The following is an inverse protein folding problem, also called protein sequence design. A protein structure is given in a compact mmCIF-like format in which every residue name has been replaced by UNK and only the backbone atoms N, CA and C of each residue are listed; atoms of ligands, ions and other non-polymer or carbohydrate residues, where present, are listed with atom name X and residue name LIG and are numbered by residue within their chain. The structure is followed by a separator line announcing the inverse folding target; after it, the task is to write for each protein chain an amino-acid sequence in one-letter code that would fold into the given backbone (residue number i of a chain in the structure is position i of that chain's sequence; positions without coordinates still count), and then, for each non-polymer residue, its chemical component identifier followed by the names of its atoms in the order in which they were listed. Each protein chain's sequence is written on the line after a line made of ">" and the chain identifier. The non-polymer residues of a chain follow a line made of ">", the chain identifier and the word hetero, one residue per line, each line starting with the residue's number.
data_IF_761288229547
#
_entry.id   IF_761288229547
#
_cell.length_a   1.000
_cell.length_b   1.000
_cell.length_c   1.000
_cell.angle_alpha   90.00
_cell.angle_beta   90.00
_cell.angle_gamma   90.00
#
_symmetry.space_group_name_H-M   'P 1'
#
loop_
_entity.id
_entity.type
_entity.pdbx_description
1 polymer ?
#
# COMPACT_ATOMS: atom_id res chain seq x y z
N UNK A 1 5.87 12.01 42.87
CA UNK A 1 5.09 11.21 41.58
C UNK A 1 5.25 9.70 41.86
N UNK A 2 4.25 9.17 41.41
CA UNK A 2 3.94 7.80 41.55
C UNK A 2 4.32 7.23 40.23
N UNK A 3 5.09 6.18 40.20
CA UNK A 3 5.21 5.69 38.61
C UNK A 3 4.39 5.31 37.58
N UNK A 4 2.92 5.66 37.96
CA UNK A 4 1.66 5.76 37.04
C UNK A 4 1.73 6.71 36.84
N UNK A 5 2.42 7.90 37.08
CA UNK A 5 1.48 9.46 36.85
C UNK A 5 3.11 10.19 35.94
N UNK A 6 4.61 9.14 36.10
CA UNK A 6 5.46 9.47 35.30
C UNK A 6 5.36 8.92 34.12
N UNK A 7 4.37 7.87 33.88
CA UNK A 7 4.26 7.08 32.64
C UNK A 7 3.08 8.44 31.91
N UNK A 8 2.20 8.35 32.68
CA UNK A 8 0.93 9.18 32.31
C UNK A 8 1.73 10.54 31.70
N UNK A 9 2.38 11.41 32.08
CA UNK A 9 3.30 12.34 31.62
C UNK A 9 4.12 12.28 30.41
N UNK A 10 4.93 11.16 30.15
CA UNK A 10 5.60 10.62 28.87
C UNK A 10 4.57 10.57 27.99
N UNK A 11 3.49 10.10 28.27
CA UNK A 11 2.31 9.87 27.23
C UNK A 11 1.65 10.39 26.77
N UNK A 12 1.63 11.50 27.93
CA UNK A 12 0.86 13.09 27.24
C UNK A 12 2.09 13.24 26.23
N UNK A 13 3.21 13.80 26.46
CA UNK A 13 4.67 13.96 25.98
C UNK A 13 4.42 13.82 24.35
N UNK A 14 4.57 12.11 24.30
CA UNK A 14 4.59 11.50 23.36
C UNK A 14 3.28 12.10 22.34
N UNK A 15 1.90 12.07 22.74
CA UNK A 15 0.66 12.42 21.57
C UNK A 15 0.58 13.64 21.36
N UNK A 16 1.62 14.69 22.51
CA UNK A 16 1.78 16.14 21.60
C UNK A 16 2.73 16.39 20.34
N UNK A 17 4.19 15.10 20.91
CA UNK A 17 5.32 14.87 19.68
C UNK A 17 4.39 14.46 18.06
N UNK A 18 3.31 13.81 18.07
CA UNK A 18 2.44 12.94 17.23
C UNK A 18 1.38 13.80 16.54
N UNK A 19 0.98 14.42 17.56
CA UNK A 19 -0.30 15.42 17.27
C UNK A 19 -1.81 15.12 17.30
N UNK A 20 -1.80 13.77 18.01
CA UNK A 20 -2.75 13.11 18.36
C UNK A 20 -2.85 12.98 19.99
N UNK A 21 -3.94 12.96 20.71
CA UNK A 21 -4.78 12.68 21.92
C UNK A 21 -4.44 10.94 22.20
N UNK A 22 -4.07 10.83 23.50
CA UNK A 22 -3.52 9.61 23.74
C UNK A 22 -4.06 9.12 25.18
N UNK A 23 -4.90 8.00 25.09
CA UNK A 23 -5.34 7.41 26.65
C UNK A 23 -4.22 7.38 27.45
N UNK A 24 -4.63 7.74 28.49
CA UNK A 24 -3.76 7.78 30.05
C UNK A 24 -4.63 7.25 30.72
N UNK A 25 -5.69 6.65 30.98
CA UNK A 25 -6.53 5.13 31.54
C UNK A 25 -5.08 4.22 31.62
N UNK A 26 -5.24 3.16 31.98
CA UNK A 26 -4.96 2.01 32.50
C UNK A 26 -4.06 1.61 33.82
N UNK A 27 -3.51 0.43 33.56
CA UNK A 27 -2.03 -0.17 34.83
C UNK A 27 -1.30 0.56 34.07
N UNK A 28 0.15 0.60 34.95
CA UNK A 28 1.74 0.45 34.79
C UNK A 28 1.95 0.08 33.27
N UNK A 29 1.66 -1.40 33.20
CA UNK A 29 2.21 -1.97 32.19
C UNK A 29 1.52 -1.52 31.07
N UNK A 30 0.54 -1.40 30.89
CA UNK A 30 -0.48 -1.25 29.56
C UNK A 30 -0.02 0.41 29.04
N UNK A 31 0.13 1.43 29.76
CA UNK A 31 0.67 2.62 30.46
C UNK A 31 2.23 2.49 29.38
N UNK A 32 2.89 1.70 30.43
CA UNK A 32 4.05 1.55 30.02
C UNK A 32 4.44 0.55 28.05
N UNK A 33 3.55 -0.11 27.77
CA UNK A 33 3.32 -0.36 26.46
C UNK A 33 2.92 0.02 25.49
N UNK A 34 2.14 1.11 25.79
CA UNK A 34 1.88 1.97 24.76
C UNK A 34 3.00 3.27 24.70
N UNK A 35 3.35 3.44 25.34
CA UNK A 35 4.56 4.37 25.60
C UNK A 35 5.83 3.88 24.13
N UNK A 36 6.08 2.68 24.53
CA UNK A 36 7.12 1.14 23.62
C UNK A 36 6.72 1.71 22.13
N UNK A 37 5.40 1.86 22.29
CA UNK A 37 4.60 1.42 20.73
C UNK A 37 5.19 3.14 20.15
N UNK A 38 4.77 4.21 21.32
CA UNK A 38 4.76 5.31 20.67
C UNK A 38 6.36 5.90 19.98
N UNK A 39 7.20 5.40 21.07
CA UNK A 39 8.18 5.65 20.74
C UNK A 39 8.60 5.56 19.63
N UNK A 40 8.76 3.99 19.37
CA UNK A 40 9.37 2.99 17.98
C UNK A 40 8.17 3.73 16.69
N UNK A 41 6.96 4.22 16.82
CA UNK A 41 6.94 5.20 15.50
C UNK A 41 7.23 6.45 15.60
N UNK A 42 7.76 7.21 16.63
CA UNK A 42 8.57 8.71 16.66
C UNK A 42 9.54 8.11 16.17
N UNK A 43 10.63 7.30 16.90
CA UNK A 43 12.01 6.95 16.07
C UNK A 43 11.94 6.68 14.36
N UNK A 44 11.14 5.76 14.29
CA UNK A 44 10.71 5.28 12.85
C UNK A 44 10.39 6.49 11.85
N UNK A 45 10.10 7.70 12.41
CA UNK A 45 9.93 9.03 11.54
C UNK A 45 10.86 9.97 10.75
N UNK A 46 12.14 9.33 11.82
CA UNK A 46 13.52 9.70 11.94
C UNK A 46 14.08 9.57 10.58
N UNK A 47 13.57 8.91 10.26
CA UNK A 47 15.08 7.77 8.81
C UNK A 47 14.72 8.46 7.60
N UNK A 48 13.83 9.10 7.24
CA UNK A 48 13.23 9.64 5.95
C UNK A 48 13.60 11.16 5.19
N UNK A 49 14.64 11.27 5.62
CA UNK A 49 14.74 12.94 4.77
C UNK A 49 16.73 13.62 4.84
N UNK A 50 16.42 12.84 3.62
CA UNK A 50 17.54 14.11 2.45
C UNK A 50 17.54 13.77 1.39
N UNK A 51 17.10 14.16 0.23
CA UNK A 51 18.22 14.37 -1.07
C UNK A 51 17.22 14.35 -2.32
N UNK A 52 16.16 15.53 -2.47
CA UNK A 52 17.18 16.65 -3.54
C UNK A 52 16.01 17.53 -3.70
N UNK A 53 16.59 18.83 -3.19
CA UNK A 53 15.80 20.08 -3.77
C UNK A 53 16.45 20.32 -5.10
N UNK A 54 14.95 20.86 -5.65
CA UNK A 54 14.94 21.52 -7.14
C UNK A 54 14.08 22.03 -7.38
N UNK A 55 14.13 23.08 -7.27
CA UNK A 55 13.66 24.68 -7.35
C UNK A 55 12.58 24.94 -8.84
N UNK A 56 12.06 25.67 -8.78
CA UNK A 56 11.58 26.50 -10.11
C UNK A 56 10.82 25.81 -10.99
N UNK A 57 9.53 26.19 -11.45
CA UNK A 57 8.89 27.21 -12.47
C UNK A 57 7.38 27.48 -11.87
N UNK A 58 7.06 28.72 -11.49
CA UNK A 58 5.64 29.27 -11.83
C UNK A 58 5.63 29.64 -13.81
N UNK A 59 4.64 28.93 -14.64
CA UNK A 59 4.42 29.04 -15.59
C UNK A 59 2.97 28.84 -16.01
N UNK A 60 1.90 29.35 -15.93
CA UNK A 60 0.46 29.06 -16.88
C UNK A 60 0.73 28.76 -17.79
N UNK A 61 -0.36 27.67 -18.32
CA UNK A 61 -0.68 27.16 -19.80
C UNK A 61 -1.83 27.78 -19.36
N UNK A 62 -2.39 29.09 -19.85
CA UNK A 62 -3.73 29.46 -20.83
C UNK A 62 -3.36 28.52 -21.30
N UNK A 63 -4.92 28.00 -22.25
CA UNK A 63 -5.46 27.71 -23.72
C UNK A 63 -5.65 26.71 -24.05
N UNK A 64 -6.88 26.91 -24.90
CA UNK A 64 -7.76 25.61 -25.52
C UNK A 64 -8.19 24.12 -24.70
N UNK A 65 -9.47 24.64 -24.52
CA UNK A 65 -10.91 25.32 -25.36
C UNK A 65 -11.73 23.93 -25.94
N UNK A 66 -12.90 23.57 -25.63
CA UNK A 66 -14.46 22.90 -25.67
C UNK A 66 -14.31 21.49 -26.52
N UNK A 67 -14.79 20.56 -25.50
CA UNK A 67 -14.97 18.88 -25.77
C UNK A 67 -16.49 18.93 -24.83
N UNK A 68 -17.59 19.70 -25.09
CA UNK A 68 -18.34 19.23 -24.69
C UNK A 68 -19.34 17.64 -24.75
N UNK A 69 -19.92 17.30 -24.07
CA UNK A 69 -21.28 16.28 -23.72
C UNK A 69 -20.81 14.96 -23.32
N UNK A 70 -21.75 14.61 -22.29
CA UNK A 70 -22.28 13.06 -22.15
C UNK A 70 -21.21 12.32 -21.52
N UNK A 71 -21.59 10.52 -20.76
CA UNK A 71 -22.95 10.33 -20.84
C UNK A 71 -22.81 9.07 -19.92
N UNK A 72 -23.50 8.56 -18.98
CA UNK A 72 -22.81 7.34 -18.45
C UNK A 72 -22.57 6.25 -19.09
N UNK A 73 -21.59 5.37 -19.51
CA UNK A 73 -21.51 3.91 -20.03
C UNK A 73 -20.71 3.38 -19.23
N UNK A 74 -20.74 2.65 -18.97
CA UNK A 74 -20.18 1.34 -18.11
C UNK A 74 -19.27 0.80 -19.46
N UNK A 75 -17.97 0.64 -19.16
CA UNK A 75 -17.22 0.02 -20.67
C UNK A 75 -17.32 -1.12 -19.66
N UNK A 76 -17.53 -2.01 -19.92
CA UNK A 76 -17.01 -3.18 -20.15
C UNK A 76 -15.71 -3.33 -20.94
N UNK A 77 -14.51 -2.95 -20.40
CA UNK A 77 -13.01 -3.09 -21.21
C UNK A 77 -13.46 -4.79 -21.79
N UNK A 78 -13.71 -4.32 -22.80
CA UNK A 78 -13.63 -5.45 -23.77
C UNK A 78 -12.70 -5.93 -24.14
N UNK A 79 -11.33 -7.47 -23.38
CA UNK A 79 -10.41 -8.08 -24.12
C UNK A 79 -9.59 -7.39 -25.26
N UNK A 80 -8.32 -6.68 -24.38
CA UNK A 80 -7.20 -6.08 -25.12
C UNK A 80 -6.56 -7.17 -25.06
N UNK A 81 -5.90 -8.01 -26.11
CA UNK A 81 -4.71 -8.93 -26.10
C UNK A 81 -4.79 -9.93 -25.50
N UNK A 82 -5.36 -11.08 -26.07
CA UNK A 82 -4.84 -12.43 -25.87
C UNK A 82 -3.39 -12.16 -26.59
N UNK A 83 -2.21 -12.99 -26.65
CA UNK A 83 -1.26 -13.00 -27.23
C UNK A 83 -0.16 -13.90 -26.30
N UNK A 84 0.57 -12.86 -24.97
CA UNK A 84 1.71 -13.88 -24.52
C UNK A 84 1.31 -13.69 -23.23
N UNK A 85 0.46 -13.95 -22.39
CA UNK A 85 0.83 -14.21 -20.53
C UNK A 85 0.37 -15.58 -20.48
N UNK A 86 1.43 -15.73 -19.99
CA UNK A 86 1.36 -17.24 -18.92
C UNK A 86 0.93 -17.71 -18.17
N UNK A 87 0.14 -19.21 -17.67
CA UNK A 87 -0.53 -19.51 -16.91
C UNK A 87 -0.17 -20.32 -15.73
N UNK A 88 0.01 -19.55 -14.86
CA UNK A 88 0.61 -20.08 -13.12
C UNK A 88 -0.27 -20.07 -12.10
N UNK A 89 -0.05 -21.16 -11.85
CA UNK A 89 -0.97 -21.67 -9.68
C UNK A 89 0.04 -20.37 -9.40
N UNK A 90 -0.51 -19.92 -7.97
CA UNK A 90 -0.19 -19.17 -7.25
C UNK A 90 0.12 -19.71 -5.91
N UNK A 91 1.23 -19.47 -5.39
CA UNK A 91 1.46 -20.56 -4.12
C UNK A 91 1.64 -19.61 -2.94
N UNK A 92 1.28 -18.48 -2.88
CA UNK A 92 0.98 -16.96 -1.76
C UNK A 92 0.26 -16.02 -2.37
N UNK A 93 -0.83 -15.63 -1.31
CA UNK A 93 -1.20 -14.20 -1.86
C UNK A 93 -0.36 -13.29 -2.34
N UNK A 94 -1.11 -12.59 -3.78
CA UNK A 94 -0.14 -11.84 -4.36
C UNK A 94 -0.84 -10.32 -5.24
N UNK A 95 -0.53 -9.62 -4.84
CA UNK A 95 -0.75 -8.59 -5.00
C UNK A 95 -0.28 -7.92 -6.66
N UNK A 96 -1.10 -8.17 -7.79
CA UNK A 96 -0.77 -8.68 -9.57
C UNK A 96 -1.65 -8.32 -10.17
N UNK A 97 -1.25 -7.47 -11.42
CA UNK A 97 -2.12 -7.35 -12.11
C UNK A 97 -2.51 -8.38 -13.56
N UNK A 98 -3.23 -9.59 -13.03
CA UNK A 98 -3.24 -10.61 -14.07
C UNK A 98 -4.74 -11.22 -14.65
N UNK A 99 -4.52 -11.66 -15.41
CA UNK A 99 -5.95 -12.32 -16.02
C UNK A 99 -6.34 -13.68 -15.03
N UNK A 100 -7.94 -13.98 -14.57
CA UNK A 100 -8.11 -15.26 -14.00
C UNK A 100 -8.26 -16.42 -15.36
N UNK A 101 -7.34 -17.39 -15.28
CA UNK A 101 -7.20 -18.60 -16.41
C UNK A 101 -8.61 -18.82 -16.69
N UNK A 102 -9.71 -19.15 -16.19
CA UNK A 102 -11.16 -19.71 -16.97
C UNK A 102 -12.05 -18.61 -17.06
N UNK A 103 -12.05 -17.40 -16.44
CA UNK A 103 -13.14 -16.18 -16.07
C UNK A 103 -12.42 -15.18 -17.09
N UNK A 104 -10.88 -14.94 -17.18
CA UNK A 104 -10.78 -13.54 -18.27
C UNK A 104 -11.27 -12.47 -17.36
N UNK A 105 -11.15 -12.36 -16.27
CA UNK A 105 -10.96 -11.32 -15.76
C UNK A 105 -9.72 -10.58 -14.94
N UNK A 106 -10.05 -9.55 -14.16
CA UNK A 106 -8.86 -8.86 -14.14
C UNK A 106 -8.80 -9.36 -12.36
N UNK A 107 -7.24 -9.75 -12.19
CA UNK A 107 -7.17 -10.04 -10.87
C UNK A 107 -6.14 -9.10 -10.05
N UNK A 108 -6.59 -8.51 -9.24
CA UNK A 108 -5.65 -7.43 -8.61
C UNK A 108 -4.73 -8.25 -7.36
N UNK A 109 -5.62 -8.92 -6.59
CA UNK A 109 -5.67 -10.22 -5.34
C UNK A 109 -5.71 -11.49 -5.83
N UNK A 110 -4.18 -12.62 -5.68
CA UNK A 110 -4.53 -13.63 -6.26
C UNK A 110 -4.07 -14.75 -4.80
N UNK A 111 -4.94 -15.28 -4.58
CA UNK A 111 -4.80 -16.29 -3.46
C UNK A 111 -4.11 -17.35 -3.56
N UNK A 112 -3.55 -18.32 -2.68
CA UNK A 112 -2.90 -19.35 -3.08
C UNK A 112 -3.62 -20.49 -3.81
N UNK A 113 -3.12 -21.29 -4.86
CA UNK A 113 -4.26 -22.24 -5.32
C UNK A 113 -4.85 -21.75 -6.50
N UNK A 114 -4.61 -20.00 -6.53
CA UNK A 114 -5.56 -19.93 -7.50
C UNK A 114 -4.74 -19.50 -9.10
N UNK A 115 -5.38 -20.05 -10.25
CA UNK A 115 -5.35 -19.92 -11.36
C UNK A 115 -4.92 -18.68 -12.39
N UNK A 116 -3.67 -18.21 -12.81
CA UNK A 116 -3.73 -16.77 -13.09
C UNK A 116 -3.34 -16.93 -14.56
N UNK A 117 -3.56 -15.88 -15.10
CA UNK A 117 -2.57 -15.40 -16.53
C UNK A 117 -1.56 -14.24 -16.60
N UNK A 118 -0.54 -13.93 -16.44
CA UNK A 118 0.01 -13.00 -16.00
C UNK A 118 1.11 -12.88 -17.19
N UNK A 119 1.75 -11.83 -17.15
CA UNK A 119 2.75 -11.14 -18.13
C UNK A 119 4.31 -12.32 -18.36
N UNK A 120 4.60 -12.40 -19.08
CA UNK A 120 6.29 -13.34 -19.53
C UNK A 120 7.28 -12.83 -18.08
N UNK A 121 6.98 -11.54 -17.97
CA UNK A 121 8.00 -10.74 -17.07
C UNK A 121 7.62 -11.08 -15.36
N UNK A 122 6.67 -10.90 -15.33
CA UNK A 122 5.59 -11.30 -14.18
C UNK A 122 6.22 -12.65 -13.83
N UNK A 123 6.06 -13.84 -14.66
CA UNK A 123 6.23 -15.08 -14.10
C UNK A 123 7.45 -15.25 -13.82
N UNK A 124 8.37 -14.68 -14.72
CA UNK A 124 10.28 -15.52 -14.16
C UNK A 124 10.37 -14.72 -12.48
N UNK A 125 9.96 -13.60 -12.34
CA UNK A 125 9.85 -13.07 -10.69
C UNK A 125 9.18 -14.06 -10.03
N UNK A 126 7.95 -14.27 -10.23
CA UNK A 126 7.26 -15.13 -9.55
C UNK A 126 7.69 -16.68 -9.15
N UNK A 127 7.90 -17.45 -10.40
CA UNK A 127 8.63 -18.95 -10.08
C UNK A 127 10.13 -18.15 -9.75
N UNK A 128 10.87 -17.48 -9.48
CA UNK A 128 12.29 -16.99 -8.94
C UNK A 128 11.98 -16.61 -7.57
N UNK A 129 11.04 -16.42 -7.04
CA UNK A 129 10.77 -15.94 -6.06
C UNK A 129 10.20 -17.03 -5.03
N UNK A 130 9.38 -18.17 -5.75
CA UNK A 130 8.74 -19.32 -5.23
C UNK A 130 7.14 -19.10 -5.26
N UNK A 131 7.20 -18.13 -5.71
CA UNK A 131 5.38 -17.06 -5.09
C UNK A 131 4.26 -18.39 -6.14
N UNK A 132 5.00 -18.50 -7.46
CA UNK A 132 3.92 -19.58 -8.19
C UNK A 132 4.56 -20.69 -9.21
N UNK A 133 3.80 -21.18 -9.52
CA UNK A 133 4.52 -22.53 -10.48
C UNK A 133 3.63 -22.19 -11.92
N UNK A 134 4.39 -22.92 -12.78
CA UNK A 134 3.47 -23.03 -14.03
C UNK A 134 3.09 -23.84 -14.24
N UNK A 135 1.55 -24.04 -15.24
CA UNK A 135 0.51 -24.97 -14.95
C UNK A 135 0.54 -25.87 -16.44
#
# INVERSE_FOLDING_TARGET
>A
MTEKETLIARLKELGKMLGRDVNTSGTIQELSMRIAELEEELDGDAGSVDGENGEENASGSTGSTDGDIADAAKEKKKATTTDDRITVETLATLHIDALHATRNEPVSIAEPGVIIRVSEQDVDELIAKGLAREV
#
